data_IF_979298037203
#
_entry.id   IF_979298037203
#
_cell.length_a   1.000
_cell.length_b   1.000
_cell.length_c   1.000
_cell.angle_alpha   90.00
_cell.angle_beta   90.00
_cell.angle_gamma   90.00
#
_symmetry.space_group_name_H-M   'P 1'
#
loop_
_entity.id
_entity.type
_entity.pdbx_description
1 polymer ?
#
# COMPACT_ATOMS: atom_id res chain seq x y z
N UNK A 1 2.35 -41.97 3.85
CA UNK A 1 2.55 -41.22 2.78
C UNK A 1 1.68 -40.87 2.27
N UNK A 2 1.33 -39.64 3.06
CA UNK A 2 -0.30 -38.60 2.72
C UNK A 2 0.73 -38.03 1.33
N UNK A 3 -0.45 -37.46 0.56
CA UNK A 3 -0.10 -36.31 -0.64
C UNK A 3 -1.41 -35.64 -0.19
N UNK A 4 -0.91 -34.34 0.10
CA UNK A 4 -1.98 -33.55 -0.04
C UNK A 4 -1.82 -32.60 -1.20
N UNK A 5 -3.04 -32.44 -1.82
CA UNK A 5 -3.01 -31.84 -2.96
C UNK A 5 -4.18 -30.90 -2.41
N UNK A 6 -3.05 -29.86 -3.04
CA UNK A 6 -3.39 -28.35 -2.61
C UNK A 6 -4.82 -28.03 -3.93
N UNK A 7 -6.25 -28.20 -4.28
CA UNK A 7 -7.25 -27.66 -4.99
C UNK A 7 -6.96 -26.51 -5.28
N UNK A 8 -6.19 -26.70 -6.78
CA UNK A 8 -6.06 -25.01 -7.57
C UNK A 8 -7.70 -24.59 -8.27
N UNK A 9 -8.18 -23.95 -7.44
CA UNK A 9 -9.84 -23.90 -7.98
C UNK A 9 -9.58 -23.09 -9.60
N UNK A 10 -10.20 -23.50 -10.45
CA UNK A 10 -10.24 -23.12 -12.20
C UNK A 10 -10.67 -21.79 -12.34
N UNK A 11 -9.56 -20.94 -12.41
CA UNK A 11 -10.15 -19.25 -13.11
C UNK A 11 -10.91 -19.46 -14.20
N UNK A 12 -12.02 -20.31 -14.12
CA UNK A 12 -12.89 -20.43 -15.37
C UNK A 12 -13.71 -18.92 -15.77
N UNK A 13 -13.44 -18.43 -17.25
CA UNK A 13 -14.47 -18.08 -17.88
C UNK A 13 -15.42 -17.72 -17.67
N UNK A 14 -15.78 -16.25 -16.21
CA UNK A 14 -16.94 -15.65 -16.34
C UNK A 14 -16.08 -13.92 -16.01
N UNK A 15 -16.47 -13.50 -17.18
CA UNK A 15 -15.56 -11.96 -17.08
C UNK A 15 -16.37 -10.85 -17.61
N UNK A 16 -18.23 -11.02 -17.04
CA UNK A 16 -19.06 -10.23 -17.43
C UNK A 16 -19.85 -10.11 -15.64
N UNK A 17 -18.89 -9.55 -14.87
CA UNK A 17 -19.11 -9.17 -13.12
C UNK A 17 -17.81 -9.05 -12.51
N UNK A 18 -16.87 -9.38 -12.30
CA UNK A 18 -15.77 -9.57 -11.95
C UNK A 18 -15.40 -7.98 -11.41
N UNK A 19 -15.61 -6.86 -11.45
CA UNK A 19 -15.79 -5.28 -11.43
C UNK A 19 -16.14 -5.07 -9.80
N UNK A 20 -16.52 -6.19 -9.14
CA UNK A 20 -16.73 -5.91 -8.07
C UNK A 20 -16.37 -6.90 -6.89
N UNK A 21 -15.04 -6.95 -6.92
CA UNK A 21 -14.88 -7.70 -5.90
C UNK A 21 -13.58 -7.01 -4.44
N UNK A 22 -14.21 -5.78 -4.61
CA UNK A 22 -14.08 -4.80 -3.69
C UNK A 22 -15.01 -4.58 -2.88
N UNK A 23 -15.78 -4.95 -2.83
CA UNK A 23 -16.82 -4.90 -1.45
C UNK A 23 -16.87 -5.86 -0.36
N UNK A 24 -15.69 -5.12 0.76
CA UNK A 24 -15.44 -6.62 1.63
C UNK A 24 -14.73 -5.62 3.06
N UNK A 25 -13.54 -4.68 2.35
CA UNK A 25 -13.13 -3.50 3.56
C UNK A 25 -14.48 -2.39 3.94
N UNK A 26 -14.61 -2.89 5.00
CA UNK A 26 -15.33 -1.88 5.90
C UNK A 26 -14.21 -0.72 6.29
N UNK A 27 -13.37 -0.06 5.63
CA UNK A 27 -12.64 1.38 6.06
C UNK A 27 -13.83 1.83 6.24
N UNK A 28 -13.57 2.09 7.87
CA UNK A 28 -14.58 2.90 8.61
C UNK A 28 -13.65 4.43 8.55
N UNK A 29 -13.90 5.24 7.21
CA UNK A 29 -13.91 6.51 7.22
C UNK A 29 -14.34 7.31 7.92
N UNK A 30 -14.32 7.25 9.44
CA UNK A 30 -14.24 8.69 10.15
C UNK A 30 -13.88 9.84 9.65
N UNK A 31 -14.46 10.44 8.88
CA UNK A 31 -14.22 11.52 8.76
C UNK A 31 -14.56 12.67 9.60
N UNK A 32 -13.46 13.00 10.35
CA UNK A 32 -13.19 14.02 11.66
C UNK A 32 -13.05 15.02 10.79
N UNK A 33 -14.30 15.41 10.37
CA UNK A 33 -14.83 17.10 10.61
C UNK A 33 -14.39 17.78 11.69
N UNK A 34 -13.41 18.49 11.88
CA UNK A 34 -13.26 19.59 12.59
C UNK A 34 -13.77 20.80 12.30
N UNK A 35 -14.87 20.57 12.98
CA UNK A 35 -16.34 22.02 12.68
C UNK A 35 -15.11 23.04 13.39
N UNK A 36 -14.82 24.26 12.99
CA UNK A 36 -13.77 25.25 13.45
C UNK A 36 -15.11 26.19 13.65
N UNK A 37 -15.63 26.34 15.00
CA UNK A 37 -16.31 27.00 15.71
C UNK A 37 -15.48 28.56 15.85
N UNK A 38 -15.30 29.10 14.55
CA UNK A 38 -14.90 30.34 15.24
C UNK A 38 -15.39 31.42 16.19
N UNK A 39 -16.00 31.50 16.91
CA UNK A 39 -16.79 32.48 17.83
C UNK A 39 -16.07 33.34 18.86
N UNK A 40 -15.44 34.97 17.48
CA UNK A 40 -15.06 36.12 18.79
C UNK A 40 -16.34 36.61 19.21
N UNK A 41 -15.63 36.90 20.04
CA UNK A 41 -17.13 38.16 21.31
C UNK A 41 -17.19 37.32 22.75
N UNK A 42 -16.33 37.25 23.66
CA UNK A 42 -17.01 37.96 24.93
C UNK A 42 -16.07 38.84 25.61
N UNK A 43 -16.11 40.21 25.61
CA UNK A 43 -15.13 40.71 25.82
C UNK A 43 -15.59 40.86 27.48
N UNK A 44 -14.76 40.72 29.08
CA UNK A 44 -14.94 40.71 30.18
C UNK A 44 -13.74 41.01 30.55
N UNK A 45 -13.08 42.25 30.33
CA UNK A 45 -12.07 42.57 31.44
C UNK A 45 -12.37 42.68 33.01
N UNK A 46 -12.72 41.54 33.45
CA UNK A 46 -12.48 41.95 35.14
C UNK A 46 -11.11 41.57 35.84
N UNK A 47 -10.67 42.80 35.63
CA UNK A 47 -9.18 43.34 36.47
C UNK A 47 -9.78 43.27 37.73
N UNK A 48 -9.42 41.50 38.20
CA UNK A 48 -9.82 41.69 39.98
C UNK A 48 -8.17 41.63 40.38
N UNK A 49 -7.98 42.99 41.33
CA UNK A 49 -6.68 43.11 41.92
C UNK A 49 -7.00 42.45 43.23
N UNK A 50 -6.22 41.62 43.65
CA UNK A 50 -5.89 40.24 44.87
C UNK A 50 -4.71 40.66 44.87
N UNK A 51 -4.28 40.73 45.91
CA UNK A 51 -4.07 41.64 46.94
C UNK A 51 -3.73 40.44 48.23
N UNK A 52 -2.24 40.69 48.45
CA UNK A 52 -2.37 40.02 49.89
C UNK A 52 -1.32 38.76 49.94
N UNK A 53 -0.08 38.93 49.99
CA UNK A 53 0.81 37.73 50.31
C UNK A 53 0.05 36.61 51.21
N UNK A 54 0.29 35.66 51.30
CA UNK A 54 0.64 34.10 51.78
C UNK A 54 1.41 33.38 50.96
N UNK A 55 2.49 32.91 50.78
CA UNK A 55 3.82 31.64 50.40
C UNK A 55 2.86 30.57 51.34
N UNK A 56 2.31 29.82 50.12
CA UNK A 56 1.88 28.56 50.05
C UNK A 56 2.31 27.80 49.21
N UNK A 57 2.91 26.35 49.51
CA UNK A 57 4.41 25.88 49.61
C UNK A 57 5.04 25.75 48.30
N UNK A 58 5.90 25.99 47.59
CA UNK A 58 6.73 25.77 46.40
C UNK A 58 6.88 24.11 46.60
N UNK A 59 7.12 23.52 47.73
CA UNK A 59 7.12 22.12 47.86
C UNK A 59 5.84 21.53 47.41
N UNK A 60 4.30 21.55 47.64
CA UNK A 60 3.05 21.08 46.62
C UNK A 60 3.46 21.00 45.21
N UNK A 61 3.69 22.68 44.40
CA UNK A 61 4.19 22.10 43.24
C UNK A 61 5.29 21.56 42.70
N UNK A 62 5.98 21.17 43.74
CA UNK A 62 7.77 20.38 43.23
C UNK A 62 6.43 18.74 43.19
N UNK A 63 5.64 19.02 44.64
CA UNK A 63 5.20 17.28 44.36
C UNK A 63 4.29 16.82 43.48
N UNK A 64 3.50 17.64 43.04
CA UNK A 64 2.58 17.48 42.03
C UNK A 64 3.40 17.21 40.68
N UNK A 65 4.52 17.99 40.83
CA UNK A 65 5.58 17.80 39.67
C UNK A 65 6.31 16.85 39.41
N UNK A 66 6.91 16.32 40.63
CA UNK A 66 7.44 14.69 40.70
C UNK A 66 6.24 13.49 40.25
N UNK A 67 5.31 13.89 41.18
CA UNK A 67 4.02 13.02 40.53
C UNK A 67 4.18 12.66 39.44
N UNK A 68 3.67 13.64 38.64
CA UNK A 68 3.65 13.53 37.18
C UNK A 68 4.43 13.40 36.46
N UNK A 69 6.21 13.48 36.95
CA UNK A 69 6.94 13.24 36.17
C UNK A 69 7.29 11.23 36.14
N UNK A 70 6.54 11.12 37.80
CA UNK A 70 6.82 9.30 37.58
C UNK A 70 5.83 9.12 37.43
N UNK A 71 4.43 9.91 37.34
CA UNK A 71 3.63 8.83 36.25
C UNK A 71 3.84 8.83 34.86
N UNK A 72 4.01 9.74 34.42
CA UNK A 72 4.77 9.75 32.85
C UNK A 72 5.70 8.63 32.45
N UNK A 73 6.74 8.55 33.17
CA UNK A 73 7.66 7.53 33.39
C UNK A 73 6.97 5.94 33.65
N UNK A 74 5.79 5.72 34.47
CA UNK A 74 4.86 4.64 34.65
C UNK A 74 4.32 4.58 33.63
N UNK A 75 3.82 5.24 32.59
CA UNK A 75 2.84 5.35 31.44
C UNK A 75 3.69 4.70 30.59
N UNK A 76 3.77 3.43 30.04
CA UNK A 76 5.09 2.67 29.49
C UNK A 76 4.20 2.82 28.21
N UNK A 77 3.37 3.58 27.38
CA UNK A 77 3.28 4.29 26.35
C UNK A 77 4.24 4.20 25.69
N UNK A 78 5.29 3.33 25.27
CA UNK A 78 6.30 3.38 24.18
C UNK A 78 5.28 4.11 22.95
N UNK A 79 5.53 5.17 22.14
CA UNK A 79 5.47 5.90 20.89
C UNK A 79 5.18 4.62 19.93
N UNK A 80 3.90 4.56 19.37
CA UNK A 80 3.82 3.52 18.63
C UNK A 80 4.66 3.66 17.17
N UNK A 81 5.41 3.32 17.17
CA UNK A 81 6.36 3.22 15.98
C UNK A 81 4.95 2.23 14.93
N UNK A 82 5.05 3.28 14.13
CA UNK A 82 4.17 2.60 12.92
C UNK A 82 5.06 1.94 12.11
N UNK A 83 5.57 0.56 12.38
CA UNK A 83 6.49 -0.05 11.72
C UNK A 83 5.45 -0.33 10.53
N UNK A 84 6.18 0.42 9.28
CA UNK A 84 5.82 0.41 7.78
C UNK A 84 6.11 -1.17 7.95
N UNK A 85 5.33 -1.46 7.70
CA UNK A 85 5.34 -3.34 7.87
C UNK A 85 5.60 -4.16 6.21
N UNK A 86 6.27 -3.19 5.87
CA UNK A 86 7.03 -3.42 4.46
C UNK A 86 8.16 -2.56 4.37
N UNK A 87 9.24 -2.17 5.07
CA UNK A 87 10.25 -1.55 4.68
C UNK A 87 10.73 -0.98 3.17
N UNK A 88 9.97 -1.26 2.32
CA UNK A 88 10.06 -1.20 0.65
C UNK A 88 9.63 0.37 0.93
N UNK A 89 11.04 1.10 0.65
CA UNK A 89 10.86 2.57 0.07
C UNK A 89 10.59 2.70 -1.50
N UNK A 90 9.83 3.29 -1.52
CA UNK A 90 8.96 3.30 -2.82
C UNK A 90 9.60 4.38 -4.01
N UNK A 91 10.15 4.29 -4.78
CA UNK A 91 10.10 5.66 -5.39
C UNK A 91 8.83 6.34 -5.66
N UNK A 92 9.08 7.89 -5.73
CA UNK A 92 8.05 8.89 -5.55
C UNK A 92 7.05 8.86 -6.37
N UNK A 93 7.28 8.42 -8.17
CA UNK A 93 6.42 7.97 -9.36
C UNK A 93 5.58 7.19 -8.59
N UNK A 94 5.74 6.03 -7.49
CA UNK A 94 5.19 4.92 -7.40
C UNK A 94 3.78 5.34 -7.07
N UNK A 95 3.69 6.42 -6.32
CA UNK A 95 2.13 7.34 -5.65
C UNK A 95 1.53 7.81 -6.58
N UNK A 96 1.55 7.75 -8.06
CA UNK A 96 0.59 8.60 -9.06
C UNK A 96 -0.68 8.23 -8.90
N UNK A 97 -0.96 7.02 -8.46
CA UNK A 97 -2.32 6.67 -8.07
C UNK A 97 -2.47 5.25 -6.49
N UNK A 98 -3.52 5.33 -6.36
CA UNK A 98 -3.61 3.66 -5.27
C UNK A 98 -3.08 2.65 -6.30
N UNK A 99 -3.41 2.82 -7.24
CA UNK A 99 -3.60 1.79 -8.13
C UNK A 99 -1.87 1.03 -8.60
N UNK A 100 -1.71 2.52 -9.24
CA UNK A 100 0.11 2.31 -8.95
C UNK A 100 0.76 1.93 -7.81
N UNK A 101 0.19 2.75 -6.83
CA UNK A 101 1.34 2.12 -5.71
C UNK A 101 0.70 0.82 -5.23
N UNK A 102 -0.23 0.01 -4.95
CA UNK A 102 -0.10 -1.42 -4.96
C UNK A 102 0.17 -2.44 -5.95
N UNK A 103 0.61 -1.49 -7.53
CA UNK A 103 1.18 -2.39 -8.46
C UNK A 103 2.59 -2.59 -8.33
N UNK A 104 3.27 -1.00 -7.86
CA UNK A 104 4.65 -1.27 -7.34
C UNK A 104 5.07 -2.05 -5.94
N UNK A 105 4.40 -2.13 -5.15
CA UNK A 105 3.84 -3.17 -3.73
C UNK A 105 4.10 -4.50 -4.46
N UNK A 106 3.25 -4.56 -4.97
CA UNK A 106 3.24 -5.91 -6.01
C UNK A 106 4.27 -6.68 -6.34
N UNK A 107 4.91 -5.98 -7.26
CA UNK A 107 6.17 -5.82 -8.09
C UNK A 107 7.59 -5.86 -7.21
N UNK A 108 7.83 -5.75 -5.83
CA UNK A 108 8.52 -5.56 -5.39
C UNK A 108 8.57 -7.28 -3.91
N UNK A 109 6.81 -7.80 -4.21
CA UNK A 109 6.59 -8.47 -2.64
C UNK A 109 7.79 -9.96 -3.32
N UNK A 110 7.99 -10.04 -1.83
CA UNK A 110 9.11 -11.51 -1.88
C UNK A 110 8.22 -12.91 -2.99
N UNK A 111 7.20 -12.98 -2.76
CA UNK A 111 6.47 -13.61 -3.35
C UNK A 111 6.85 -13.83 -5.30
N UNK A 112 6.89 -12.39 -5.73
CA UNK A 112 7.66 -11.83 -7.38
C UNK A 112 8.36 -12.05 -6.84
N UNK A 113 9.86 -11.53 -6.11
CA UNK A 113 10.73 -11.51 -6.47
C UNK A 113 11.63 -12.78 -6.42
N UNK A 114 11.21 -13.16 -5.46
CA UNK A 114 11.53 -15.02 -5.23
C UNK A 114 12.01 -15.81 -6.86
N UNK A 115 11.04 -15.76 -7.32
CA UNK A 115 11.06 -15.95 -8.67
C UNK A 115 11.54 -15.31 -9.84
N UNK A 116 11.42 -14.33 -9.59
CA UNK A 116 11.80 -13.29 -10.75
C UNK A 116 10.74 -13.45 -11.43
N UNK A 117 9.49 -13.36 -11.20
CA UNK A 117 8.20 -13.75 -11.63
C UNK A 117 7.95 -12.53 -13.22
N UNK A 118 7.80 -11.13 -12.52
CA UNK A 118 7.98 -10.45 -13.77
C UNK A 118 8.63 -10.33 -14.56
N UNK A 119 10.04 -10.59 -14.41
CA UNK A 119 10.77 -10.74 -15.62
C UNK A 119 10.73 -11.44 -16.67
N UNK A 120 9.92 -12.67 -16.17
CA UNK A 120 9.10 -13.96 -17.14
C UNK A 120 8.09 -13.72 -18.08
N UNK A 121 7.52 -12.67 -17.52
CA UNK A 121 6.19 -11.79 -17.76
C UNK A 121 6.16 -10.43 -18.86
N UNK A 122 6.06 -11.00 -20.02
CA UNK A 122 5.77 -9.83 -21.37
C UNK A 122 4.95 -8.78 -20.38
N UNK A 123 5.56 -7.39 -21.13
CA UNK A 123 4.43 -6.34 -21.06
C UNK A 123 4.02 -6.20 -22.17
N UNK A 124 2.01 -6.19 -22.35
CA UNK A 124 1.72 -6.04 -23.64
C UNK A 124 0.58 -4.33 -23.76
N UNK A 125 1.21 -3.72 -23.33
CA UNK A 125 1.08 -2.05 -23.57
C UNK A 125 1.84 -1.62 -24.44
N UNK A 126 2.62 -2.22 -25.29
CA UNK A 126 3.02 -1.66 -26.57
C UNK A 126 4.45 -0.59 -26.34
N UNK A 127 4.82 -0.78 -24.83
CA UNK A 127 6.14 -0.37 -24.52
C UNK A 127 7.45 -1.00 -25.67
N UNK A 128 7.78 -1.91 -25.77
CA UNK A 128 8.72 -2.83 -26.59
C UNK A 128 9.44 -1.40 -27.75
N UNK A 129 8.84 -0.60 -28.03
CA UNK A 129 9.38 0.36 -28.91
C UNK A 129 10.14 1.70 -28.03
N UNK A 130 10.00 1.91 -26.81
CA UNK A 130 10.87 2.39 -25.60
C UNK A 130 11.77 1.56 -25.04
N UNK A 131 12.68 0.29 -25.76
CA UNK A 131 13.25 -0.49 -25.30
C UNK A 131 13.36 -1.43 -23.70
N UNK A 132 12.31 -1.67 -23.27
CA UNK A 132 11.22 -2.11 -22.28
C UNK A 132 11.42 -3.61 -22.71
N UNK A 133 11.66 -4.74 -21.99
CA UNK A 133 12.13 -5.95 -22.34
C UNK A 133 11.19 -6.73 -21.47
N UNK A 134 10.54 -6.36 -20.83
CA UNK A 134 9.83 -7.29 -19.70
C UNK A 134 8.57 -6.90 -19.04
N UNK A 135 7.83 -7.49 -18.38
CA UNK A 135 6.92 -6.53 -17.32
C UNK A 135 7.57 -5.72 -16.50
N UNK A 136 8.86 -6.81 -15.82
CA UNK A 136 9.22 -6.19 -14.65
C UNK A 136 10.47 -4.68 -15.33
N UNK A 137 10.91 -4.23 -16.44
CA UNK A 137 11.52 -3.22 -16.60
C UNK A 137 10.72 -1.99 -16.61
N UNK A 138 9.08 -2.76 -16.60
CA UNK A 138 7.81 -1.29 -16.67
C UNK A 138 8.27 -0.46 -15.23
N UNK A 139 8.44 -1.35 -14.30
CA UNK A 139 8.53 -1.36 -12.92
C UNK A 139 10.09 -0.37 -12.35
N UNK A 140 10.67 -0.49 -13.23
CA UNK A 140 12.36 0.17 -13.22
C UNK A 140 12.56 1.47 -13.35
N UNK A 141 11.18 2.01 -14.16
CA UNK A 141 11.17 3.31 -14.40
C UNK A 141 9.96 4.40 -14.34
N UNK A 142 9.56 5.40 -14.41
CA UNK A 142 8.32 6.00 -14.31
C UNK A 142 6.86 5.35 -15.41
N UNK A 143 7.10 4.47 -15.86
CA UNK A 143 6.19 4.23 -16.86
C UNK A 143 5.05 3.29 -16.75
N UNK A 144 5.54 2.49 -15.33
CA UNK A 144 4.57 1.62 -14.72
C UNK A 144 3.80 2.37 -13.84
N UNK A 145 4.19 3.50 -13.60
CA UNK A 145 3.07 4.66 -12.67
C UNK A 145 2.31 4.65 -13.64
N UNK A 146 1.77 5.30 -14.36
CA UNK A 146 1.47 5.46 -15.68
C UNK A 146 0.31 4.62 -16.45
N UNK A 147 0.71 3.45 -16.40
CA UNK A 147 0.40 2.60 -17.46
C UNK A 147 -0.37 1.22 -17.14
N UNK A 148 -2.21 1.87 -17.26
CA UNK A 148 -3.03 0.66 -16.65
C UNK A 148 -2.66 -0.36 -17.18
N UNK A 149 -2.27 -0.75 -18.28
CA UNK A 149 -1.95 -2.32 -18.40
C UNK A 149 -1.07 -2.83 -17.71
N UNK A 150 0.34 -2.22 -17.81
CA UNK A 150 1.89 -2.64 -16.62
C UNK A 150 0.97 -2.92 -15.45
N UNK A 151 -0.05 -2.35 -14.83
CA UNK A 151 -0.34 -2.49 -13.64
C UNK A 151 -1.34 -3.42 -13.50
N UNK A 152 -2.52 -3.93 -14.70
CA UNK A 152 -3.03 -4.89 -14.44
C UNK A 152 -2.27 -6.39 -14.45
N UNK A 153 -1.39 -6.19 -15.49
CA UNK A 153 -0.23 -7.41 -15.85
C UNK A 153 0.53 -7.76 -13.95
N UNK A 154 1.04 -6.77 -13.64
CA UNK A 154 1.41 -7.12 -12.13
C UNK A 154 0.58 -7.50 -11.49
N UNK A 155 -0.69 -6.82 -11.19
CA UNK A 155 -1.16 -6.95 -10.24
C UNK A 155 -1.74 -8.81 -10.31
N UNK A 156 -2.01 -8.83 -11.88
CA UNK A 156 -2.71 -10.45 -12.00
C UNK A 156 -1.61 -11.36 -11.34
N UNK A 157 -0.24 -11.46 -11.91
CA UNK A 157 1.00 -12.27 -11.83
C UNK A 157 0.85 -12.32 -10.28
N UNK A 158 1.06 -11.16 -9.72
CA UNK A 158 0.92 -11.32 -8.49
C UNK A 158 -0.11 -12.07 -7.34
N UNK A 159 -1.06 -12.12 -7.71
CA UNK A 159 -2.74 -12.68 -7.40
C UNK A 159 -2.41 -14.43 -7.84
N UNK A 160 -1.83 -14.28 -8.40
CA UNK A 160 -1.35 -16.04 -9.09
C UNK A 160 -0.12 -16.84 -8.78
N UNK A 161 0.86 -15.71 -8.32
CA UNK A 161 2.25 -16.31 -7.68
C UNK A 161 1.51 -16.80 -6.03
N UNK A 162 0.60 -15.71 -6.14
CA UNK A 162 0.42 -15.76 -3.94
C UNK A 162 -0.53 -16.89 -4.24
N UNK A 163 -1.74 -17.25 -5.16
CA UNK A 163 -1.80 -18.63 -5.25
C UNK A 163 -1.72 -19.99 -5.61
N UNK A 164 -0.13 -19.57 -5.88
CA UNK A 164 0.85 -21.25 -5.85
C UNK A 164 1.15 -21.44 -7.25
N UNK A 165 0.33 -20.35 -8.03
CA UNK A 165 0.55 -20.64 -9.78
C UNK A 165 1.75 -21.22 -10.34
N UNK A 166 2.08 -21.97 -10.92
CA UNK A 166 3.91 -22.29 -11.25
C UNK A 166 3.92 -20.88 -12.25
N UNK A 167 5.03 -20.19 -12.68
CA UNK A 167 5.47 -19.27 -13.38
C UNK A 167 5.21 -19.56 -14.97
N UNK A 168 4.99 -20.95 -15.25
CA UNK A 168 4.39 -21.05 -16.68
C UNK A 168 2.93 -21.42 -17.24
N UNK A 169 1.99 -21.47 -15.52
CA UNK A 169 1.05 -20.92 -15.97
C UNK A 169 0.37 -19.83 -15.51
N UNK A 170 1.55 -18.86 -14.87
CA UNK A 170 1.59 -17.05 -14.80
C UNK A 170 1.60 -16.50 -16.44
N UNK A 171 2.36 -17.59 -17.22
CA UNK A 171 2.75 -17.22 -18.19
C UNK A 171 1.40 -17.09 -19.21
N UNK A 172 1.03 -18.10 -19.32
CA UNK A 172 0.03 -19.14 -20.13
C UNK A 172 -1.32 -18.02 -20.18
N UNK A 173 -1.41 -17.48 -18.91
CA UNK A 173 -2.71 -16.66 -18.61
C UNK A 173 -2.26 -15.20 -18.82
N UNK A 174 -1.24 -14.63 -18.32
CA UNK A 174 -0.50 -13.34 -19.01
C UNK A 174 -0.96 -13.02 -20.72
N UNK A 175 -0.18 -13.90 -21.63
CA UNK A 175 -0.11 -14.43 -22.82
C UNK A 175 -1.85 -14.20 -23.52
N UNK A 176 -2.47 -15.26 -22.85
CA UNK A 176 -3.79 -15.75 -23.39
C UNK A 176 -5.09 -14.43 -23.15
N UNK A 177 -4.78 -13.80 -22.10
CA UNK A 177 -5.73 -12.51 -21.74
C UNK A 177 -5.28 -11.22 -22.19
N UNK A 178 -3.49 -11.15 -22.48
CA UNK A 178 -3.23 -9.69 -23.08
C UNK A 178 -2.38 -9.78 -24.54
N UNK A 179 -1.83 -10.69 -24.81
CA UNK A 179 -1.25 -10.98 -25.87
C UNK A 179 -2.25 -10.88 -27.27
N UNK A 180 -3.36 -10.54 -27.22
CA UNK A 180 -3.94 -11.19 -28.19
C UNK A 180 -3.94 -8.82 -29.40
N UNK A 181 -2.75 -8.37 -28.77
CA UNK A 181 -2.91 -7.61 -30.07
C UNK A 181 -3.68 -6.15 -29.18
N UNK A 182 -4.60 -6.52 -28.55
CA UNK A 182 -5.54 -5.65 -28.26
C UNK A 182 -5.00 -4.11 -27.72
N UNK A 183 -4.30 -4.21 -26.68
CA UNK A 183 -3.36 -3.08 -25.62
C UNK A 183 -2.22 -2.81 -26.80
N UNK A 184 -1.45 -4.25 -27.11
CA UNK A 184 -0.14 -3.39 -27.45
C UNK A 184 0.65 -4.76 -28.48
N UNK A 185 1.77 -4.42 -28.55
CA UNK A 185 3.06 -5.67 -28.81
C UNK A 185 3.61 -5.95 -27.38
N UNK A 186 3.65 -7.31 -27.33
CA UNK A 186 4.64 -7.61 -26.49
C UNK A 186 5.95 -7.25 -26.21
N UNK A 187 6.41 -7.10 -25.30
CA UNK A 187 7.71 -7.03 -24.88
C UNK A 187 8.47 -8.31 -25.44
N UNK A 188 9.98 -8.25 -25.77
CA UNK A 188 10.95 -9.40 -26.27
C UNK A 188 11.24 -10.31 -25.37
N UNK A 189 10.41 -10.29 -23.83
CA UNK A 189 10.16 -11.59 -23.20
C UNK A 189 10.70 -13.04 -23.08
N UNK A 190 11.98 -13.78 -22.93
CA UNK A 190 11.99 -15.02 -23.27
C UNK A 190 11.33 -15.57 -22.74
N UNK A 191 10.36 -17.01 -23.47
CA UNK A 191 9.63 -18.15 -23.34
C UNK A 191 10.04 -18.68 -21.81
N UNK A 192 9.02 -19.55 -20.71
CA UNK A 192 8.87 -20.16 -19.56
C UNK A 192 8.93 -21.48 -20.19
N UNK A 193 10.36 -22.52 -19.71
CA UNK A 193 9.65 -23.50 -19.80
C UNK A 193 8.82 -24.69 -19.05
#
# INVERSE_FOLDING_TARGET
>A
MEKGGVEKGGFGSNLENSFYRYAGLKVVLETNTVARKNTRAAKNQSNKRVGGGRAAPIALILIVGVVAVLAWASIGLKPETVVSESGVQLPSYAFASARSEQAYRASLDPVIQKDDVLSKMPCYCGCKGVGHTSLKSCFLDDHGSYCGVCQAEALESYEMAKAGYSIAEIRAQIDAKYGGGRFGQGTDTPPVA
#
